data_IF_112360023646
#
_entry.id   IF_112360023646
#
_cell.length_a   1.000
_cell.length_b   1.000
_cell.length_c   1.000
_cell.angle_alpha   90.00
_cell.angle_beta   90.00
_cell.angle_gamma   90.00
#
_symmetry.space_group_name_H-M   'P 1'
#
loop_
_entity.id
_entity.type
_entity.pdbx_description
1 polymer ?
#
# COMPACT_ATOMS: atom_id res chain seq x y z
N UNK A 1 39.78 -37.75 -12.68
CA UNK A 1 39.67 -36.41 -13.98
C UNK A 1 38.04 -36.84 -14.62
N UNK A 2 37.40 -35.67 -14.16
CA UNK A 2 35.96 -36.58 -14.95
C UNK A 2 35.68 -36.29 -16.07
N UNK A 3 35.68 -36.17 -17.18
CA UNK A 3 35.49 -35.72 -19.06
C UNK A 3 34.22 -35.01 -18.35
N UNK A 4 34.78 -33.36 -19.14
CA UNK A 4 33.87 -32.29 -18.85
C UNK A 4 32.62 -32.79 -19.79
N UNK A 5 32.55 -33.47 -20.96
CA UNK A 5 31.41 -34.31 -21.41
C UNK A 5 30.44 -35.88 -20.74
N UNK A 6 30.64 -35.40 -19.13
CA UNK A 6 29.76 -36.68 -18.56
C UNK A 6 28.16 -35.89 -18.57
N UNK A 7 26.98 -36.10 -19.26
CA UNK A 7 26.05 -35.76 -18.79
C UNK A 7 25.31 -35.43 -17.67
N UNK A 8 25.95 -36.36 -16.78
CA UNK A 8 25.56 -36.20 -15.32
C UNK A 8 26.19 -34.66 -14.53
N UNK A 9 27.15 -34.52 -15.04
CA UNK A 9 28.06 -32.87 -14.43
C UNK A 9 26.95 -31.92 -15.40
N UNK A 10 26.79 -31.93 -16.84
CA UNK A 10 25.79 -31.20 -17.64
C UNK A 10 24.77 -30.85 -16.69
N UNK A 11 23.98 -31.25 -16.21
CA UNK A 11 22.34 -32.19 -15.61
C UNK A 11 22.69 -30.90 -14.16
N UNK A 12 23.80 -31.62 -13.80
CA UNK A 12 23.92 -30.86 -11.98
C UNK A 12 24.58 -29.26 -12.19
N UNK A 13 25.01 -29.13 -13.03
CA UNK A 13 25.28 -27.48 -13.51
C UNK A 13 23.96 -26.68 -14.04
N UNK A 14 23.22 -27.35 -14.75
CA UNK A 14 22.14 -26.51 -15.03
C UNK A 14 20.67 -26.43 -13.72
N UNK A 15 20.73 -27.86 -13.26
CA UNK A 15 20.34 -27.82 -11.91
C UNK A 15 20.28 -26.38 -11.33
N UNK A 16 21.49 -26.57 -10.91
CA UNK A 16 22.22 -25.16 -10.35
C UNK A 16 22.05 -24.09 -10.58
N UNK A 17 21.71 -23.79 -11.65
CA UNK A 17 21.60 -22.51 -12.45
C UNK A 17 20.37 -22.19 -12.41
N UNK A 18 18.79 -23.18 -12.91
CA UNK A 18 17.82 -23.09 -12.74
C UNK A 18 17.62 -22.68 -11.13
N UNK A 19 18.11 -22.74 -9.95
CA UNK A 19 18.01 -22.91 -8.52
C UNK A 19 18.39 -21.20 -8.32
N UNK A 20 19.75 -21.33 -8.95
CA UNK A 20 19.96 -19.98 -8.66
C UNK A 20 18.96 -18.71 -9.38
N UNK A 21 18.55 -19.36 -10.75
CA UNK A 21 17.66 -18.09 -10.79
C UNK A 21 16.53 -17.59 -10.80
N UNK A 22 15.95 -19.14 -9.55
CA UNK A 22 14.57 -19.19 -8.98
C UNK A 22 14.53 -18.70 -7.98
N UNK A 23 16.22 -18.49 -6.77
CA UNK A 23 16.37 -17.28 -5.93
C UNK A 23 16.55 -16.01 -6.03
N UNK A 24 16.95 -15.56 -7.47
CA UNK A 24 17.87 -14.69 -7.93
C UNK A 24 16.05 -13.56 -8.29
N UNK A 25 15.08 -14.52 -8.69
CA UNK A 25 13.95 -13.47 -8.80
C UNK A 25 12.90 -13.87 -8.02
N UNK A 26 13.11 -14.56 -6.59
CA UNK A 26 12.49 -13.75 -5.41
C UNK A 26 13.19 -12.63 -4.89
N UNK A 27 14.42 -12.39 -4.48
CA UNK A 27 15.11 -11.52 -4.00
C UNK A 27 14.81 -10.56 -5.09
N UNK A 28 14.50 -10.89 -6.14
CA UNK A 28 14.12 -9.14 -7.01
C UNK A 28 12.99 -8.61 -6.97
N UNK A 29 12.01 -9.37 -6.15
CA UNK A 29 10.56 -9.19 -5.87
C UNK A 29 10.79 -8.91 -4.11
N UNK A 30 11.62 -9.58 -3.64
CA UNK A 30 11.64 -8.18 -2.65
C UNK A 30 11.82 -6.54 -2.49
N UNK A 31 12.97 -6.54 -3.81
CA UNK A 31 13.36 -5.16 -3.69
C UNK A 31 11.94 -4.19 -4.41
N UNK A 32 10.47 -5.22 -4.88
CA UNK A 32 9.93 -4.12 -5.37
C UNK A 32 8.96 -3.67 -4.00
N UNK A 33 9.40 -4.07 -3.06
CA UNK A 33 8.70 -3.50 -1.97
C UNK A 33 9.21 -1.54 -1.55
N UNK A 34 10.34 -1.58 -1.89
CA UNK A 34 11.21 -0.55 -1.46
C UNK A 34 10.57 0.84 -2.70
N UNK A 35 10.10 0.10 -4.28
CA UNK A 35 9.62 0.82 -4.74
C UNK A 35 8.11 1.41 -4.71
N UNK A 36 7.60 0.22 -3.69
CA UNK A 36 5.97 0.66 -2.73
C UNK A 36 6.41 1.42 -1.99
N UNK A 37 7.24 1.91 -0.76
CA UNK A 37 7.56 2.38 0.00
C UNK A 37 7.61 4.01 -0.80
N UNK A 38 8.33 4.38 -1.94
CA UNK A 38 8.04 5.28 -2.36
C UNK A 38 6.78 5.95 -3.05
N UNK A 39 6.20 5.00 -3.61
CA UNK A 39 5.03 5.51 -3.52
C UNK A 39 3.96 5.73 -2.71
N UNK A 40 4.25 4.94 -1.75
CA UNK A 40 3.12 5.36 -0.62
C UNK A 40 3.76 6.58 -0.08
N UNK A 41 4.91 7.40 -0.37
CA UNK A 41 5.43 8.53 -0.02
C UNK A 41 4.78 9.49 -0.66
N UNK A 42 4.58 8.95 -1.94
CA UNK A 42 4.19 10.00 -3.20
C UNK A 42 2.77 10.11 -2.96
N UNK A 43 2.11 9.16 -2.40
CA UNK A 43 0.69 9.35 -2.87
C UNK A 43 0.08 10.31 -1.35
N UNK A 44 0.91 10.24 -0.16
CA UNK A 44 0.54 11.00 1.34
C UNK A 44 0.06 12.24 0.87
N UNK A 45 1.04 12.82 -0.56
CA UNK A 45 0.99 14.43 -0.40
C UNK A 45 0.46 14.82 -1.88
N UNK A 46 0.09 13.99 -2.43
CA UNK A 46 -0.25 14.09 -4.08
C UNK A 46 -1.83 14.72 -3.31
N UNK A 47 -2.59 14.17 -2.39
CA UNK A 47 -4.08 14.78 -1.65
C UNK A 47 -4.00 16.36 -1.79
N UNK A 48 -2.99 16.60 -0.63
CA UNK A 48 -2.55 17.90 -0.12
C UNK A 48 -2.33 19.15 -1.38
N UNK A 49 -1.58 18.75 -2.44
CA UNK A 49 -0.80 19.61 -3.43
C UNK A 49 -2.42 19.47 -4.48
N UNK A 50 -2.91 18.40 -4.69
CA UNK A 50 -4.18 18.80 -5.82
C UNK A 50 -5.18 19.58 -4.82
N UNK A 51 -5.14 19.28 -3.57
CA UNK A 51 -6.02 20.21 -2.88
C UNK A 51 -5.41 22.09 -3.27
N UNK A 52 -4.31 22.26 -2.88
CA UNK A 52 -4.47 23.82 -3.14
C UNK A 52 -4.09 24.24 -4.43
N UNK A 53 -3.65 23.05 -5.23
CA UNK A 53 -4.04 23.68 -6.81
C UNK A 53 -5.12 23.54 -7.68
N UNK A 54 -6.58 23.31 -6.85
CA UNK A 54 -7.64 23.10 -7.39
C UNK A 54 -8.48 23.49 -6.76
N UNK A 55 -8.72 23.78 -5.58
CA UNK A 55 -9.44 24.89 -4.45
C UNK A 55 -9.42 25.73 -4.25
N UNK A 56 -7.83 26.14 -3.47
CA UNK A 56 -7.89 26.98 -3.22
C UNK A 56 -7.66 28.45 -4.17
N UNK A 57 -7.55 29.48 -4.05
CA UNK A 57 -7.62 30.46 -5.16
C UNK A 57 -6.08 30.86 -4.55
N UNK A 58 -5.32 30.18 -4.49
CA UNK A 58 -3.69 30.50 -4.43
C UNK A 58 -3.83 31.25 -5.98
N UNK A 59 -2.61 32.54 -5.39
CA UNK A 59 -2.22 32.83 -6.65
C UNK A 59 -1.50 31.84 -8.15
N UNK A 60 -1.80 31.39 -8.35
CA UNK A 60 -1.79 30.49 -9.62
C UNK A 60 -0.11 31.00 -10.07
N UNK A 61 1.17 30.38 -9.54
CA UNK A 61 2.12 30.54 -9.84
C UNK A 61 2.06 29.26 -11.41
N UNK A 62 2.12 29.42 -12.51
CA UNK A 62 2.07 28.44 -13.73
C UNK A 62 3.38 27.47 -13.53
N UNK A 63 3.87 27.54 -12.75
CA UNK A 63 5.32 26.97 -12.36
C UNK A 63 4.88 25.95 -11.24
N UNK A 64 4.31 26.01 -10.48
CA UNK A 64 3.45 24.67 -10.05
C UNK A 64 2.48 24.00 -10.71
N UNK A 65 1.83 24.22 -11.79
CA UNK A 65 1.62 23.44 -12.68
C UNK A 65 2.03 22.30 -13.47
N UNK A 66 2.73 23.26 -13.71
CA UNK A 66 4.25 22.46 -14.67
C UNK A 66 4.80 21.19 -13.60
N UNK A 67 5.19 21.45 -12.83
CA UNK A 67 5.86 20.74 -12.04
C UNK A 67 4.54 20.04 -11.62
N UNK A 68 3.29 19.70 -11.23
CA UNK A 68 2.58 19.07 -10.81
C UNK A 68 2.39 18.34 -12.05
N UNK A 69 2.60 18.34 -12.83
CA UNK A 69 1.79 17.63 -14.48
C UNK A 69 3.19 16.97 -14.77
N UNK A 70 4.41 17.50 -14.63
CA UNK A 70 5.31 16.84 -14.70
C UNK A 70 5.96 15.63 -13.92
N UNK A 71 5.39 15.92 -12.26
CA UNK A 71 5.54 14.59 -11.22
C UNK A 71 4.59 13.64 -12.09
N UNK A 72 3.37 14.00 -12.31
CA UNK A 72 2.23 13.33 -12.79
C UNK A 72 2.37 12.11 -13.85
N UNK A 73 3.09 13.21 -14.73
CA UNK A 73 3.72 12.02 -15.72
C UNK A 73 4.28 11.20 -15.29
N UNK A 74 5.59 11.85 -15.03
CA UNK A 74 6.72 10.82 -14.73
C UNK A 74 6.12 9.52 -13.39
N UNK A 75 5.43 10.15 -12.65
CA UNK A 75 5.13 8.84 -11.93
C UNK A 75 3.72 7.79 -12.63
N UNK A 76 3.12 8.48 -13.37
CA UNK A 76 2.27 7.43 -14.07
C UNK A 76 2.89 6.85 -14.98
N UNK A 77 3.98 6.81 -15.72
CA UNK A 77 4.85 6.50 -16.27
C UNK A 77 5.82 5.08 -15.63
N UNK A 78 6.46 5.53 -14.22
CA UNK A 78 6.71 4.96 -13.27
C UNK A 78 5.86 3.74 -12.74
N UNK A 79 4.69 3.69 -12.53
CA UNK A 79 3.23 3.39 -11.70
C UNK A 79 3.30 1.88 -12.79
N UNK A 80 3.09 2.22 -14.29
CA UNK A 80 2.69 1.36 -15.67
C UNK A 80 3.77 0.33 -15.57
N UNK A 81 5.05 0.73 -15.39
CA UNK A 81 6.37 -0.47 -15.64
C UNK A 81 6.45 -0.74 -14.29
N UNK A 82 5.66 -0.68 -13.22
CA UNK A 82 6.02 -1.28 -11.80
C UNK A 82 4.54 -2.40 -11.95
N UNK A 83 3.51 -1.99 -12.41
CA UNK A 83 2.57 -3.08 -13.14
C UNK A 83 2.68 -3.96 -13.83
N UNK A 84 3.54 -3.60 -14.71
CA UNK A 84 4.39 -5.18 -15.76
C UNK A 84 5.58 -5.56 -14.87
N UNK A 85 6.09 -5.10 -14.19
CA UNK A 85 6.98 -5.65 -12.78
C UNK A 85 6.22 -6.92 -11.76
N UNK A 86 4.88 -6.29 -11.76
CA UNK A 86 4.13 -7.36 -10.81
C UNK A 86 3.79 -8.53 -11.21
N UNK A 87 3.15 -8.01 -12.36
CA UNK A 87 2.60 -9.53 -13.40
C UNK A 87 3.16 -10.79 -13.04
N UNK A 88 2.22 -11.50 -12.46
CA UNK A 88 3.02 -12.97 -12.09
C UNK A 88 3.36 -13.86 -13.31
N UNK A 89 4.82 -14.13 -13.67
CA UNK A 89 5.00 -14.76 -15.00
C UNK A 89 5.50 -16.33 -14.29
N UNK A 90 5.02 -17.64 -14.45
CA UNK A 90 4.91 -18.99 -14.08
C UNK A 90 6.77 -18.87 -14.66
N UNK A 91 7.52 -19.13 -13.48
CA UNK A 91 8.94 -19.46 -13.71
C UNK A 91 8.83 -20.52 -13.88
N UNK A 92 9.91 -21.40 -15.05
CA UNK A 92 10.26 -22.41 -15.41
C UNK A 92 10.60 -23.69 -13.92
N UNK A 93 10.06 -24.12 -12.92
CA UNK A 93 10.93 -24.80 -12.16
C UNK A 93 11.15 -26.42 -12.60
N UNK A 94 12.18 -26.78 -11.95
CA UNK A 94 12.68 -28.12 -12.01
C UNK A 94 11.17 -28.95 -12.33
N UNK A 95 10.82 -29.45 -13.82
CA UNK A 95 10.02 -30.45 -14.00
C UNK A 95 10.50 -31.71 -14.34
N UNK A 96 9.62 -32.94 -13.73
CA UNK A 96 10.13 -34.03 -14.39
C UNK A 96 10.28 -34.62 -15.78
N UNK A 97 10.71 -34.85 -16.46
CA UNK A 97 11.77 -35.62 -17.69
C UNK A 97 10.49 -35.74 -18.58
N UNK A 98 9.56 -34.72 -19.20
CA UNK A 98 8.42 -34.89 -19.47
C UNK A 98 8.55 -35.92 -20.93
N UNK A 99 9.49 -35.80 -21.81
CA UNK A 99 9.53 -36.99 -22.49
C UNK A 99 9.88 -38.18 -22.19
N UNK A 100 10.74 -37.94 -21.23
CA UNK A 100 10.39 -39.74 -20.58
C UNK A 100 9.74 -40.45 -21.04
N UNK A 101 8.72 -39.96 -19.68
CA UNK A 101 7.33 -40.61 -19.25
C UNK A 101 6.34 -40.64 -20.35
N UNK A 102 6.68 -39.89 -21.52
CA UNK A 102 5.65 -39.35 -22.93
C UNK A 102 6.23 -40.87 -24.10
N UNK A 103 7.63 -40.82 -23.99
CA UNK A 103 7.93 -41.42 -24.93
C UNK A 103 9.32 -42.39 -25.19
N UNK A 104 9.97 -42.20 -24.25
CA UNK A 104 11.12 -43.36 -23.48
C UNK A 104 10.57 -44.62 -22.59
N UNK A 105 9.78 -44.10 -21.73
CA UNK A 105 9.46 -45.40 -21.08
C UNK A 105 8.77 -46.27 -22.02
N UNK A 106 7.77 -46.34 -23.01
CA UNK A 106 7.28 -47.47 -23.57
C UNK A 106 7.95 -48.02 -24.51
N UNK A 107 9.19 -47.27 -24.93
CA UNK A 107 10.64 -47.62 -26.06
C UNK A 107 11.43 -48.88 -25.11
N UNK A 108 11.62 -48.68 -23.78
CA UNK A 108 12.04 -49.70 -23.05
C UNK A 108 11.07 -50.42 -22.55
N UNK A 109 10.17 -50.39 -22.34
CA UNK A 109 8.68 -51.26 -21.72
C UNK A 109 8.76 -52.50 -22.62
N UNK A 110 8.61 -52.08 -24.10
CA UNK A 110 8.53 -52.81 -25.86
C UNK A 110 9.83 -53.65 -25.71
N UNK A 111 10.93 -53.74 -24.91
CA UNK A 111 12.22 -54.01 -25.45
C UNK A 111 12.74 -53.58 -26.78
N UNK A 112 12.38 -52.38 -27.09
CA UNK A 112 13.15 -52.46 -28.59
C UNK A 112 14.74 -51.77 -28.68
N UNK A 113 14.78 -51.17 -27.44
CA UNK A 113 16.70 -50.58 -27.01
C UNK A 113 17.06 -51.16 -25.66
N UNK A 114 18.02 -51.24 -25.83
CA UNK A 114 19.16 -51.35 -24.47
C UNK A 114 19.28 -50.36 -23.63
N UNK A 115 19.18 -50.97 -22.26
CA UNK A 115 19.16 -49.93 -20.91
C UNK A 115 19.99 -48.87 -21.59
N UNK A 116 20.99 -49.11 -21.55
CA UNK A 116 22.58 -47.95 -21.88
C UNK A 116 21.76 -47.33 -22.90
N UNK A 117 21.33 -47.21 -23.59
CA UNK A 117 21.03 -45.95 -24.79
C UNK A 117 19.82 -45.54 -24.89
N UNK A 118 18.66 -45.88 -23.87
CA UNK A 118 17.75 -45.71 -23.35
C UNK A 118 18.03 -44.49 -22.32
N UNK A 119 19.13 -44.89 -21.58
CA UNK A 119 19.62 -43.88 -20.08
C UNK A 119 20.47 -42.77 -21.11
N UNK A 120 21.28 -43.11 -21.68
CA UNK A 120 21.85 -41.78 -22.80
C UNK A 120 20.56 -40.87 -23.70
N UNK A 121 19.80 -41.10 -23.87
CA UNK A 121 18.21 -40.64 -25.13
C UNK A 121 17.53 -40.17 -23.91
N UNK A 122 17.55 -40.39 -22.61
CA UNK A 122 16.91 -39.73 -21.54
C UNK A 122 17.79 -38.92 -21.37
N UNK A 123 18.66 -38.75 -20.44
CA UNK A 123 19.60 -38.13 -20.26
C UNK A 123 19.93 -36.85 -21.21
N UNK A 124 20.40 -36.88 -22.22
CA UNK A 124 20.34 -35.84 -23.71
C UNK A 124 19.22 -34.87 -23.90
N UNK A 125 17.68 -35.85 -23.98
CA UNK A 125 16.49 -35.19 -23.93
C UNK A 125 16.33 -34.27 -22.62
N UNK A 126 16.60 -34.46 -21.29
CA UNK A 126 16.57 -33.97 -20.17
C UNK A 126 17.14 -32.87 -20.28
N UNK A 127 18.46 -32.79 -20.74
CA UNK A 127 19.43 -31.59 -21.21
C UNK A 127 19.00 -30.81 -21.71
N UNK A 128 18.32 -30.79 -22.97
CA UNK A 128 17.24 -30.36 -23.71
C UNK A 128 16.25 -29.08 -22.90
N UNK A 129 15.66 -29.87 -22.30
CA UNK A 129 14.53 -29.55 -21.72
C UNK A 129 14.64 -28.54 -20.19
N UNK A 130 16.26 -29.20 -19.49
CA UNK A 130 16.79 -27.53 -18.26
C UNK A 130 17.19 -26.60 -19.08
N UNK A 131 18.07 -26.55 -20.66
CA UNK A 131 18.36 -25.98 -21.29
C UNK A 131 17.96 -24.97 -21.99
N UNK A 132 16.17 -25.73 -22.25
CA UNK A 132 15.21 -24.13 -22.53
C UNK A 132 14.26 -24.20 -21.24
N UNK A 133 14.33 -24.46 -20.17
CA UNK A 133 14.18 -23.38 -19.10
C UNK A 133 15.13 -22.77 -18.43
N UNK A 134 15.99 -22.93 -17.96
CA UNK A 134 16.82 -21.89 -18.03
C UNK A 134 16.76 -20.86 -19.44
N UNK A 135 17.19 -21.07 -20.52
CA UNK A 135 17.21 -19.78 -21.19
C UNK A 135 15.42 -19.20 -21.24
N UNK A 136 14.43 -19.52 -20.98
CA UNK A 136 13.08 -18.82 -20.65
C UNK A 136 13.55 -18.28 -19.50
N UNK A 137 13.75 -18.91 -18.35
CA UNK A 137 13.83 -18.06 -16.69
C UNK A 137 15.02 -17.21 -17.38
N UNK A 138 15.96 -16.98 -17.22
CA UNK A 138 17.01 -16.02 -18.00
C UNK A 138 16.19 -14.58 -18.69
N UNK A 139 15.40 -14.99 -19.55
CA UNK A 139 14.67 -13.79 -20.49
C UNK A 139 13.98 -13.26 -19.58
N UNK A 140 13.17 -14.01 -18.79
CA UNK A 140 11.85 -13.46 -17.55
C UNK A 140 12.76 -12.62 -16.45
N UNK A 141 13.77 -13.09 -16.14
CA UNK A 141 14.59 -12.26 -15.36
C UNK A 141 15.21 -11.07 -15.59
N UNK A 142 15.39 -10.82 -16.90
CA UNK A 142 16.23 -10.02 -17.24
C UNK A 142 15.68 -8.84 -17.65
N UNK A 143 13.86 -9.56 -18.20
CA UNK A 143 12.60 -8.12 -18.65
C UNK A 143 12.37 -7.68 -17.26
N UNK A 144 12.29 -8.40 -16.35
CA UNK A 144 11.42 -8.08 -14.89
C UNK A 144 12.99 -7.32 -14.33
N UNK A 145 14.35 -7.36 -14.69
CA UNK A 145 15.32 -6.34 -14.04
C UNK A 145 15.39 -4.86 -14.65
N UNK A 146 15.27 -5.15 -16.28
CA UNK A 146 14.60 -4.30 -16.83
C UNK A 146 13.64 -2.94 -16.46
N UNK A 147 12.20 -3.30 -16.27
CA UNK A 147 11.17 -2.82 -15.74
C UNK A 147 11.62 -2.36 -14.45
N UNK A 148 12.37 -2.79 -13.66
CA UNK A 148 12.57 -2.61 -11.78
C UNK A 148 13.56 -0.98 -11.94
N UNK A 149 14.49 -1.24 -12.83
CA UNK A 149 15.44 -0.32 -13.44
C UNK A 149 14.64 0.83 -13.81
N UNK A 150 13.92 0.79 -14.72
CA UNK A 150 13.17 2.05 -15.70
C UNK A 150 11.68 2.09 -14.18
N UNK A 151 11.45 1.61 -13.53
CA UNK A 151 10.55 2.15 -12.52
C UNK A 151 10.98 3.10 -11.28
N UNK A 152 11.99 2.37 -11.18
CA UNK A 152 13.02 3.20 -9.97
C UNK A 152 13.73 4.04 -10.56
N UNK A 153 14.04 4.47 -11.51
CA UNK A 153 14.99 6.00 -12.42
C UNK A 153 13.59 6.74 -12.56
N UNK A 154 12.32 6.13 -12.91
CA UNK A 154 11.35 7.72 -13.21
C UNK A 154 10.55 7.88 -11.97
N UNK A 155 10.56 6.88 -10.85
CA UNK A 155 10.12 7.14 -9.53
C UNK A 155 11.10 8.64 -8.63
N UNK A 156 12.32 7.80 -9.20
CA UNK A 156 13.86 9.09 -8.33
C UNK A 156 13.78 9.98 -9.32
N UNK A 157 13.23 10.33 -10.76
CA UNK A 157 13.51 11.63 -11.27
C UNK A 157 12.53 12.17 -10.91
N UNK A 158 10.77 11.36 -10.41
CA UNK A 158 9.53 12.36 -9.88
C UNK A 158 9.78 12.69 -8.63
N UNK A 159 10.73 12.52 -7.89
CA UNK A 159 11.46 13.30 -7.08
C UNK A 159 11.54 14.72 -6.86
N UNK A 160 12.09 14.64 -7.60
CA UNK A 160 12.81 16.32 -8.15
C UNK A 160 11.54 17.35 -8.61
N UNK A 161 10.81 17.21 -9.22
CA UNK A 161 9.57 17.79 -9.11
C UNK A 161 8.40 18.06 -8.16
N UNK A 162 8.47 16.70 -7.10
CA UNK A 162 7.77 16.38 -6.11
C UNK A 162 8.06 17.37 -4.79
N UNK A 163 9.29 17.16 -4.54
CA UNK A 163 10.17 18.04 -3.46
C UNK A 163 10.34 19.56 -3.63
N UNK A 164 9.89 20.21 -5.20
CA UNK A 164 9.62 21.34 -5.37
C UNK A 164 8.55 21.56 -4.72
N UNK A 165 7.63 20.80 -5.84
CA UNK A 165 5.81 21.21 -5.12
C UNK A 165 6.21 20.79 -3.77
N UNK A 166 6.37 20.19 -2.92
CA UNK A 166 6.12 20.34 -1.27
C UNK A 166 6.77 21.45 -0.85
N UNK A 167 8.12 22.10 -1.41
CA UNK A 167 8.93 23.38 -0.88
C UNK A 167 7.86 24.78 -0.70
N UNK A 168 7.48 24.77 -2.17
CA UNK A 168 6.28 25.54 -3.07
C UNK A 168 5.33 25.75 -1.78
N UNK A 169 4.71 24.37 -1.38
CA UNK A 169 3.50 24.58 -0.95
C UNK A 169 3.95 24.55 0.63
N UNK A 170 4.76 24.45 1.06
CA UNK A 170 5.82 25.10 2.50
C UNK A 170 6.07 26.58 2.75
N UNK A 171 6.30 26.79 2.00
CA UNK A 171 7.10 28.32 1.74
C UNK A 171 5.50 28.73 1.37
N UNK A 172 4.83 28.99 0.65
CA UNK A 172 3.52 29.80 0.78
C UNK A 172 1.97 29.16 1.89
N UNK A 173 2.34 28.33 2.44
CA UNK A 173 1.75 28.22 3.75
C UNK A 173 2.25 29.64 4.49
N UNK A 174 1.86 30.75 4.81
CA UNK A 174 2.32 31.91 5.56
C UNK A 174 1.30 31.08 7.14
N UNK A 175 1.89 31.43 7.78
CA UNK A 175 1.13 30.79 9.35
C UNK A 175 0.54 31.74 9.63
N UNK A 176 -0.94 31.18 8.75
CA UNK A 176 -2.02 31.42 9.64
C UNK A 176 -2.48 30.65 10.58
N UNK A 177 -1.64 30.70 11.70
CA UNK A 177 -1.58 29.88 13.34
C UNK A 177 -3.20 30.38 13.38
N UNK A 178 -4.31 29.36 12.88
CA UNK A 178 -5.54 29.39 13.28
C UNK A 178 -5.50 29.80 14.83
N UNK A 179 -5.80 31.28 14.61
CA UNK A 179 -6.23 31.91 16.10
C UNK A 179 -7.37 31.33 15.76
N UNK A 180 -7.53 30.45 16.96
CA UNK A 180 -8.92 29.99 17.39
C UNK A 180 -9.51 31.25 18.40
N UNK A 181 -9.95 32.26 17.17
CA UNK A 181 -11.03 33.73 18.22
C UNK A 181 -11.71 31.88 19.08
N UNK A 182 -10.98 32.91 20.47
CA UNK A 182 -11.81 32.39 21.43
C UNK A 182 -13.07 33.36 21.27
N UNK A 183 -14.19 33.24 20.79
CA UNK A 183 -15.20 33.94 20.57
C UNK A 183 -15.41 34.30 22.28
N UNK A 184 -15.81 35.15 22.40
CA UNK A 184 -15.72 35.36 24.32
C UNK A 184 -16.69 34.71 24.38
N UNK A 185 -16.15 33.65 25.59
CA UNK A 185 -17.27 32.63 25.43
C UNK A 185 -18.26 33.85 27.35
N UNK A 186 -17.92 34.59 27.70
CA UNK A 186 -18.10 35.50 28.32
C UNK A 186 -19.73 36.13 27.65
N UNK A 187 -19.87 36.53 26.76
CA UNK A 187 -20.71 36.91 25.80
C UNK A 187 -22.01 35.63 25.62
N UNK A 188 -21.63 34.36 25.36
CA UNK A 188 -22.14 33.05 25.30
C UNK A 188 -23.00 33.04 26.67
N UNK A 189 -22.28 32.89 27.54
CA UNK A 189 -22.86 32.44 28.75
C UNK A 189 -23.92 33.57 29.69
N UNK A 190 -23.19 35.09 29.21
CA UNK A 190 -24.21 36.22 29.73
C UNK A 190 -25.45 36.23 29.07
N UNK A 191 -25.68 36.02 27.91
CA UNK A 191 -26.59 35.82 26.48
C UNK A 191 -27.71 34.41 27.06
N UNK A 192 -26.53 33.50 27.42
CA UNK A 192 -27.10 32.16 28.17
C UNK A 192 -28.58 32.30 29.49
N UNK A 193 -27.54 33.25 30.50
CA UNK A 193 -28.09 33.73 32.12
C UNK A 193 -29.34 34.47 32.03
N UNK A 194 -28.92 35.45 30.91
CA UNK A 194 -30.26 36.49 31.01
C UNK A 194 -31.21 35.76 30.11
N UNK A 195 -30.97 34.57 29.34
CA UNK A 195 -32.42 34.04 28.49
C UNK A 195 -32.99 33.20 29.50
N UNK A 196 -32.33 32.42 30.44
CA UNK A 196 -32.57 32.17 31.37
C UNK A 196 -33.34 32.66 32.83
N UNK A 197 -33.30 34.03 32.82
CA UNK A 197 -33.81 34.83 33.87
C UNK A 197 -35.13 34.79 33.37
N UNK A 198 -35.19 35.52 32.07
CA UNK A 198 -36.47 35.72 31.20
C UNK A 198 -37.33 34.51 31.51
N UNK A 199 -36.96 33.57 31.36
CA UNK A 199 -38.00 32.37 31.08
C UNK A 199 -38.94 31.64 32.53
N UNK A 200 -37.85 32.17 33.54
CA UNK A 200 -37.94 32.27 35.09
C UNK A 200 -39.24 32.92 35.51
N UNK A 201 -39.20 34.77 35.12
CA UNK A 201 -40.08 35.53 35.60
C UNK A 201 -41.73 35.58 34.76
N UNK A 202 -41.47 34.56 33.38
CA UNK A 202 -42.73 34.23 32.82
C UNK A 202 -43.28 33.26 33.20
N UNK A 203 -43.48 32.60 34.05
CA UNK A 203 -43.89 30.63 34.33
C UNK A 203 -44.45 30.58 35.71
N UNK A 204 -45.72 31.55 35.73
CA UNK A 204 -46.40 31.88 37.05
C UNK A 204 -48.10 31.97 36.57
N UNK A 205 -48.22 31.10 35.38
CA UNK A 205 -50.13 30.73 34.93
C UNK A 205 -50.18 29.47 34.86
N UNK A 206 -51.15 28.54 35.41
CA UNK A 206 -51.46 27.50 35.43
C UNK A 206 -51.40 26.49 33.76
N UNK A 207 -51.35 25.22 33.67
CA UNK A 207 -51.04 24.50 32.63
C UNK A 207 -52.91 23.84 32.78
N UNK A 208 -53.59 24.45 31.80
CA UNK A 208 -54.76 23.73 31.22
C UNK A 208 -54.36 22.78 29.79
N UNK A 209 -53.98 21.34 30.21
CA UNK A 209 -54.08 20.44 29.17
C UNK A 209 -55.11 20.10 28.69
N UNK A 210 -54.85 20.10 26.88
CA UNK A 210 -55.42 19.81 26.30
C UNK A 210 -54.32 18.46 25.60
N UNK A 211 -54.59 17.08 25.83
CA UNK A 211 -54.58 15.85 25.05
C UNK A 211 -55.63 15.86 23.74
N UNK A 212 -55.10 15.80 22.40
CA UNK A 212 -55.56 15.38 21.61
C UNK A 212 -55.88 14.34 21.40
N UNK A 213 -56.87 13.41 21.32
CA UNK A 213 -57.59 11.91 21.43
C UNK A 213 -58.09 12.09 19.63
N UNK A 214 -57.23 11.18 19.25
CA UNK A 214 -57.96 10.60 18.07
C UNK A 214 -58.99 9.93 18.56
N UNK A 215 -60.37 9.42 17.32
CA UNK A 215 -61.18 8.40 17.76
C UNK A 215 -60.83 7.41 17.16
N UNK A 216 -61.26 6.35 18.37
CA UNK A 216 -60.44 5.13 18.07
C UNK A 216 -59.47 4.06 18.47
N UNK A 217 -58.82 4.44 19.25
CA UNK A 217 -57.34 4.05 19.84
C UNK A 217 -57.01 3.96 21.35
N UNK A 218 -57.63 2.79 21.84
CA UNK A 218 -57.27 2.99 23.76
C UNK A 218 -55.59 3.04 23.93
N UNK A 219 -55.39 4.53 24.08
CA UNK A 219 -54.14 4.30 24.35
C UNK A 219 -53.53 3.73 25.86
N UNK A 220 -54.13 3.12 26.61
CA UNK A 220 -53.62 2.38 27.84
C UNK A 220 -52.50 1.43 27.71
N UNK A 221 -52.12 0.73 26.68
CA UNK A 221 -51.25 -0.10 25.97
C UNK A 221 -49.98 0.34 25.70
N UNK A 222 -49.73 1.47 25.39
CA UNK A 222 -48.46 2.42 24.36
C UNK A 222 -47.05 2.37 25.64
N UNK A 223 -46.15 1.28 25.83
CA UNK A 223 -45.18 1.76 26.56
C UNK A 223 -43.83 2.66 25.85
N UNK A 224 -44.15 3.42 26.69
CA UNK A 224 -42.98 4.87 26.01
C UNK A 224 -41.56 4.06 25.29
N UNK A 225 -41.29 3.81 24.12
CA UNK A 225 -40.02 3.00 24.14
C UNK A 225 -39.03 4.43 23.24
N UNK A 226 -38.17 5.23 24.16
CA UNK A 226 -37.06 6.10 23.73
C UNK A 226 -35.42 6.04 24.64
N UNK A 227 -34.96 5.54 23.04
CA UNK A 227 -33.78 4.93 23.38
C UNK A 227 -32.46 5.75 24.69
N UNK A 228 -32.06 5.52 26.17
CA UNK A 228 -31.49 6.13 26.12
C UNK A 228 -29.57 5.77 25.60
N UNK A 229 -29.67 7.12 25.44
CA UNK A 229 -28.16 7.69 24.61
C UNK A 229 -26.87 7.36 26.23
N UNK A 230 -26.28 6.72 26.58
CA UNK A 230 -25.04 6.55 27.07
C UNK A 230 -24.29 7.81 26.94
N UNK A 231 -24.31 8.48 27.75
CA UNK A 231 -23.01 9.46 27.35
C UNK A 231 -21.48 8.83 28.12
N UNK A 232 -20.66 8.17 27.75
CA UNK A 232 -19.58 7.68 28.37
C UNK A 232 -18.51 9.26 28.82
N UNK A 233 -18.01 9.36 29.84
CA UNK A 233 -17.12 10.37 29.82
C UNK A 233 -15.97 9.57 30.14
N UNK A 234 -14.22 10.17 29.67
CA UNK A 234 -13.42 9.39 30.38
C UNK A 234 -12.32 10.41 29.68
N UNK A 235 -12.70 11.62 30.55
CA UNK A 235 -11.02 12.37 30.40
C UNK A 235 -10.30 11.56 31.66
N UNK A 236 -9.01 11.14 31.62
CA UNK A 236 -8.37 11.03 32.66
C UNK A 236 -6.33 11.69 31.95
N UNK A 237 -6.44 12.37 32.94
CA UNK A 237 -5.32 13.48 33.05
C UNK A 237 -3.74 12.66 32.71
N UNK A 238 -3.29 13.07 31.99
CA UNK A 238 -1.52 13.15 32.11
C UNK A 238 -1.19 14.28 32.09
N UNK A 239 -1.53 14.87 33.17
CA UNK A 239 -0.39 15.85 33.73
C UNK A 239 -0.02 15.66 34.95
N UNK A 240 0.64 14.39 35.55
CA UNK A 240 1.89 14.47 36.71
C UNK A 240 3.17 13.79 36.71
N UNK A 241 3.86 13.83 35.57
CA UNK A 241 4.90 13.00 35.67
C UNK A 241 6.26 13.70 35.61
N UNK A 242 6.86 15.18 35.72
CA UNK A 242 7.67 15.92 35.06
C UNK A 242 7.94 16.70 36.83
N UNK A 243 8.49 15.51 37.89
CA UNK A 243 9.87 15.53 39.35
C UNK A 243 9.89 14.80 39.83
N UNK A 244 11.27 14.07 39.39
CA UNK A 244 12.08 13.59 40.64
C UNK A 244 12.76 12.16 39.70
N UNK A 245 14.07 12.72 38.93
CA UNK A 245 15.50 12.34 39.63
C UNK A 245 16.67 13.12 38.77
N UNK A 246 16.89 13.51 39.61
CA UNK A 246 18.20 14.05 39.56
C UNK A 246 18.84 13.99 40.71
N UNK A 247 19.70 12.94 40.65
CA UNK A 247 20.64 11.90 41.33
C UNK A 247 21.49 10.63 41.15
N UNK A 248 23.03 11.13 40.97
CA UNK A 248 23.93 9.68 41.04
C UNK A 248 24.29 9.22 39.61
N UNK A 249 25.38 9.34 39.43
CA UNK A 249 26.61 8.56 39.47
C UNK A 249 27.71 9.58 39.36
N UNK A 250 29.23 10.09 40.39
CA UNK A 250 30.16 9.97 40.01
C UNK A 250 30.83 8.55 40.29
N UNK A 251 31.62 8.08 39.08
CA UNK A 251 32.82 7.11 39.65
C UNK A 251 33.53 7.27 38.14
#
# INVERSE_FOLDING_TARGET
MGSFYNLDYIIEINEKRLEQYSNAYQKQTDKFTNILVLYSTFTIFVIPIAQTLFFEEAKCYWLEHVLFYGFSLLFLVSAFNTIRLLIPVEVAYQREPRRYYETYRLNYEDGIRTPTEVDILVKASYIEELELAVRTNFYIMERKKLFYYRALIFALLACGPYLLCIGFQLSMKTEKIQKVDIVNFSNLVENKLMAKEIKQTSQSISPTGNKTRLPGVDSSQVIPSSPIFFKESLFFDTTTAHKLKKKSIKK
#
